data_IF_755953981160
#
_entry.id   IF_755953981160
#
_cell.length_a   1.000
_cell.length_b   1.000
_cell.length_c   1.000
_cell.angle_alpha   90.00
_cell.angle_beta   90.00
_cell.angle_gamma   90.00
#
_symmetry.space_group_name_H-M   'P 1'
#
loop_
_entity.id
_entity.type
_entity.pdbx_description
1 polymer ?
#
# COMPACT_ATOMS: atom_id res chain seq x y z
N UNK A 1 -0.97 36.37 -22.10
CA UNK A 1 -1.08 38.27 -22.85
C UNK A 1 -1.02 39.15 -21.11
N UNK A 2 -0.15 39.59 -21.22
CA UNK A 2 -0.38 40.51 -19.98
C UNK A 2 -1.02 41.32 -20.05
N UNK A 3 -2.34 41.41 -19.57
CA UNK A 3 -3.34 42.42 -19.07
C UNK A 3 -3.20 42.90 -17.95
N UNK A 4 -2.20 44.12 -18.28
CA UNK A 4 -1.80 45.15 -17.57
C UNK A 4 -3.20 46.08 -16.85
N UNK A 5 -3.95 45.86 -15.46
CA UNK A 5 -4.81 46.71 -15.36
C UNK A 5 -4.96 48.19 -15.62
N UNK A 6 -4.96 49.32 -15.54
CA UNK A 6 -5.01 50.43 -15.20
C UNK A 6 -4.91 50.56 -13.81
N UNK A 7 -4.11 51.78 -13.82
CA UNK A 7 -4.08 52.12 -11.84
C UNK A 7 -5.55 52.69 -11.61
N UNK A 8 -5.90 52.61 -11.14
CA UNK A 8 -6.90 53.24 -10.19
C UNK A 8 -6.80 54.96 -9.56
N UNK A 9 -5.24 55.09 -9.61
CA UNK A 9 -5.27 56.50 -10.04
C UNK A 9 -5.26 57.64 -11.25
N UNK A 10 -5.50 56.57 -11.97
CA UNK A 10 -5.90 57.94 -13.39
C UNK A 10 -7.22 58.02 -13.57
N UNK A 11 -8.23 57.76 -12.76
CA UNK A 11 -9.24 58.15 -12.85
C UNK A 11 -9.80 59.57 -12.37
N UNK A 12 -10.46 60.20 -13.74
CA UNK A 12 -10.34 61.90 -13.49
C UNK A 12 -11.33 62.29 -12.12
N UNK A 13 -10.45 62.45 -10.54
CA UNK A 13 -11.07 63.07 -9.54
C UNK A 13 -12.39 64.02 -9.75
N UNK A 14 -12.20 64.20 -11.06
CA UNK A 14 -13.49 65.61 -11.44
C UNK A 14 -13.72 65.38 -12.63
N UNK A 15 -14.90 64.39 -12.73
CA UNK A 15 -15.66 64.37 -14.30
C UNK A 15 -16.23 65.20 -14.76
N UNK A 16 -16.66 66.42 -14.10
CA UNK A 16 -17.27 67.99 -14.59
C UNK A 16 -16.34 69.00 -15.69
N UNK A 17 -15.10 68.14 -15.84
CA UNK A 17 -13.91 68.76 -16.56
C UNK A 17 -13.78 68.41 -18.04
N UNK A 18 -14.34 67.09 -18.36
CA UNK A 18 -13.96 66.10 -19.39
C UNK A 18 -14.98 66.68 -20.60
N UNK A 19 -14.29 66.66 -22.19
CA UNK A 19 -15.27 66.56 -22.90
C UNK A 19 -16.34 65.02 -22.91
N UNK A 20 -17.52 65.20 -23.32
CA UNK A 20 -18.19 63.59 -23.07
C UNK A 20 -17.88 62.41 -23.91
N UNK A 21 -16.89 62.62 -24.98
CA UNK A 21 -15.96 61.64 -25.76
C UNK A 21 -14.71 60.91 -24.85
N UNK A 22 -14.52 61.75 -23.81
CA UNK A 22 -13.30 61.18 -23.13
C UNK A 22 -14.07 60.67 -21.95
N UNK A 23 -14.91 60.99 -21.91
CA UNK A 23 -15.83 60.37 -20.54
C UNK A 23 -16.23 58.84 -21.13
N UNK A 24 -16.62 58.79 -22.23
CA UNK A 24 -17.33 57.81 -22.87
C UNK A 24 -15.90 56.93 -23.21
N UNK A 25 -14.82 57.59 -23.58
CA UNK A 25 -13.32 56.07 -24.06
C UNK A 25 -13.19 55.89 -22.77
N UNK A 26 -13.04 56.42 -21.74
CA UNK A 26 -12.82 56.06 -20.48
C UNK A 26 -13.59 55.50 -19.66
N UNK A 27 -14.76 55.46 -20.01
CA UNK A 27 -16.03 54.23 -19.60
C UNK A 27 -16.03 53.21 -20.00
N UNK A 28 -16.06 52.94 -21.51
CA UNK A 28 -15.63 51.53 -22.48
C UNK A 28 -14.56 51.10 -22.18
N UNK A 29 -13.66 51.73 -21.66
CA UNK A 29 -12.29 50.86 -21.51
C UNK A 29 -12.19 50.17 -20.01
N UNK A 30 -12.86 51.25 -19.29
CA UNK A 30 -13.02 50.68 -17.47
C UNK A 30 -14.00 49.10 -17.67
N UNK A 31 -15.14 49.30 -18.40
CA UNK A 31 -16.10 48.25 -18.56
C UNK A 31 -15.28 46.69 -19.55
N UNK A 32 -14.33 47.23 -20.36
CA UNK A 32 -13.70 46.13 -21.03
C UNK A 32 -12.58 45.31 -19.98
N UNK A 33 -11.66 46.24 -19.10
CA UNK A 33 -10.90 45.65 -17.99
C UNK A 33 -11.60 44.89 -16.90
N UNK A 34 -13.08 45.51 -16.53
CA UNK A 34 -13.60 44.65 -15.52
C UNK A 34 -14.46 43.26 -16.22
N UNK A 35 -14.83 43.37 -17.14
CA UNK A 35 -15.34 42.02 -17.62
C UNK A 35 -14.07 41.11 -18.12
N UNK A 36 -12.56 41.32 -18.28
CA UNK A 36 -11.90 40.84 -18.32
C UNK A 36 -11.65 40.05 -16.93
N UNK A 37 -11.34 40.84 -16.05
CA UNK A 37 -11.54 40.36 -14.38
C UNK A 37 -12.09 39.94 -14.25
N UNK A 38 -13.59 39.45 -14.49
CA UNK A 38 -14.74 38.98 -13.91
C UNK A 38 -14.23 37.48 -14.57
N UNK A 39 -13.79 37.58 -16.08
CA UNK A 39 -13.77 36.57 -16.79
C UNK A 39 -13.07 35.13 -16.21
N UNK A 40 -11.64 36.30 -16.08
CA UNK A 40 -10.00 35.68 -15.02
C UNK A 40 -10.81 35.52 -13.85
N UNK A 41 -11.32 35.68 -12.91
CA UNK A 41 -11.53 35.70 -11.54
C UNK A 41 -12.47 33.96 -11.57
N UNK A 42 -13.40 33.82 -12.51
CA UNK A 42 -14.55 32.98 -12.98
C UNK A 42 -13.52 31.53 -13.59
N UNK A 43 -12.45 31.67 -14.59
CA UNK A 43 -11.77 30.73 -14.59
C UNK A 43 -10.62 30.03 -13.81
N UNK A 44 -10.38 31.27 -12.46
CA UNK A 44 -9.15 30.81 -11.22
C UNK A 44 -10.34 29.70 -10.50
N UNK A 45 -11.89 30.16 -10.27
CA UNK A 45 -12.28 29.74 -9.55
C UNK A 45 -12.84 28.43 -10.10
N UNK A 46 -13.34 28.13 -11.21
CA UNK A 46 -13.13 26.79 -11.48
C UNK A 46 -11.87 26.07 -11.86
N UNK A 47 -10.82 27.00 -12.29
CA UNK A 47 -9.68 26.02 -12.14
C UNK A 47 -9.18 25.28 -10.33
N UNK A 48 -9.59 26.05 -9.37
CA UNK A 48 -9.26 25.75 -7.95
C UNK A 48 -10.39 24.78 -7.73
N UNK A 49 -11.77 24.33 -7.90
CA UNK A 49 -12.55 23.49 -7.72
C UNK A 49 -12.13 22.62 -8.39
N UNK A 50 -12.03 22.33 -9.58
CA UNK A 50 -11.18 20.93 -10.06
C UNK A 50 -10.35 20.70 -9.31
N UNK A 51 -9.30 21.12 -9.56
CA UNK A 51 -7.86 20.85 -8.41
C UNK A 51 -8.42 20.42 -6.82
N UNK A 52 -9.62 21.05 -6.37
CA UNK A 52 -9.84 19.77 -5.16
C UNK A 52 -10.87 19.18 -5.42
N UNK A 53 -11.26 18.82 -6.37
CA UNK A 53 -11.87 17.45 -6.47
C UNK A 53 -10.99 16.14 -7.06
N UNK A 54 -9.90 17.00 -7.94
CA UNK A 54 -9.13 15.97 -8.20
C UNK A 54 -8.11 15.30 -7.05
N UNK A 55 -7.68 16.74 -6.15
CA UNK A 55 -7.43 16.46 -4.65
C UNK A 55 -7.90 15.18 -3.83
N UNK A 56 -9.24 15.75 -3.98
CA UNK A 56 -9.77 14.24 -3.05
C UNK A 56 -10.23 13.46 -3.71
N UNK A 57 -10.59 13.11 -5.13
CA UNK A 57 -10.25 11.69 -5.33
C UNK A 57 -8.68 11.13 -5.87
N UNK A 58 -7.47 11.49 -5.25
CA UNK A 58 -6.33 11.35 -5.34
C UNK A 58 -5.92 10.83 -3.74
N UNK A 59 -6.73 11.43 -2.80
CA UNK A 59 -6.83 11.51 -0.88
C UNK A 59 -8.06 9.71 -1.16
N UNK A 60 -8.82 9.64 -1.84
CA UNK A 60 -9.54 8.44 -1.61
C UNK A 60 -8.94 6.99 -2.69
N UNK A 61 -8.20 7.55 -3.06
CA UNK A 61 -6.98 6.37 -4.35
C UNK A 61 -6.15 6.52 -2.70
N UNK A 62 -5.63 7.17 -2.68
CA UNK A 62 -4.53 6.93 -1.56
C UNK A 62 -5.06 6.14 0.18
N UNK A 63 -6.21 6.06 0.04
CA UNK A 63 -6.70 5.59 1.49
C UNK A 63 -7.33 4.33 1.15
N UNK A 64 -7.63 4.02 -0.02
CA UNK A 64 -7.98 2.75 -0.58
C UNK A 64 -6.35 1.38 -0.72
N UNK A 65 -5.07 2.35 -1.21
CA UNK A 65 -4.25 1.75 -1.16
C UNK A 65 -3.50 1.65 0.06
N UNK A 66 -3.35 2.66 1.00
CA UNK A 66 -3.06 2.39 2.22
C UNK A 66 -3.95 0.64 3.06
N UNK A 67 -5.21 0.96 2.73
CA UNK A 67 -5.89 0.17 3.24
C UNK A 67 -5.58 -1.74 3.14
N UNK A 68 -5.42 -1.49 1.66
CA UNK A 68 -4.59 -2.84 0.89
C UNK A 68 -3.35 -2.78 1.10
N UNK A 69 -2.37 -2.49 1.17
CA UNK A 69 -0.87 -2.51 2.11
C UNK A 69 -0.98 -3.06 3.72
N UNK A 70 -2.17 -1.91 4.75
CA UNK A 70 -2.42 -2.57 5.62
C UNK A 70 -2.70 -4.27 5.63
N UNK A 71 -3.96 -4.55 4.65
CA UNK A 71 -3.95 -6.05 4.70
C UNK A 71 -3.75 -6.71 4.62
N UNK A 72 -2.35 -6.71 3.09
CA UNK A 72 -1.25 -7.33 2.87
C UNK A 72 -0.15 -7.45 4.07
N UNK A 73 0.62 -6.57 5.00
CA UNK A 73 1.18 -6.81 5.93
C UNK A 73 0.55 -7.09 6.64
N UNK A 74 -0.74 -7.58 7.23
CA UNK A 74 -0.90 -8.18 8.25
C UNK A 74 -0.82 -9.56 8.19
N UNK A 75 -1.59 -10.13 6.45
CA UNK A 75 -1.54 -11.39 6.43
C UNK A 75 0.17 -11.86 5.95
N UNK A 76 1.20 -11.38 5.72
CA UNK A 76 2.56 -11.10 5.51
C UNK A 76 2.79 -11.57 7.37
N UNK A 77 2.81 -11.06 8.58
CA UNK A 77 3.12 -11.68 9.30
C UNK A 77 1.91 -12.52 10.23
N UNK A 78 1.23 -13.13 9.37
CA UNK A 78 0.04 -14.47 9.85
C UNK A 78 0.90 -15.77 8.90
N UNK A 79 1.03 -15.42 7.87
CA UNK A 79 2.10 -16.31 7.23
C UNK A 79 3.61 -16.95 8.00
N UNK A 80 4.32 -15.39 8.34
CA UNK A 80 5.32 -15.32 9.08
C UNK A 80 5.29 -16.47 10.62
N UNK A 81 4.35 -16.58 11.45
CA UNK A 81 3.59 -16.59 12.56
C UNK A 81 3.52 -18.49 12.31
N UNK A 82 2.68 -18.66 11.54
CA UNK A 82 2.59 -20.26 11.20
C UNK A 82 4.35 -20.90 10.64
N UNK A 83 5.00 -20.07 9.66
CA UNK A 83 6.35 -20.72 9.05
C UNK A 83 7.43 -20.87 10.55
N UNK A 84 6.81 -19.68 10.82
CA UNK A 84 7.63 -19.97 12.92
C UNK A 84 7.58 -21.24 13.17
N UNK A 85 6.10 -21.40 13.90
CA UNK A 85 5.58 -22.19 14.43
C UNK A 85 6.07 -23.83 14.03
N UNK A 86 5.82 -24.04 12.66
CA UNK A 86 5.76 -24.89 11.58
C UNK A 86 7.54 -25.56 11.75
N UNK A 87 8.41 -24.10 11.77
CA UNK A 87 10.40 -24.67 12.06
C UNK A 87 10.34 -25.27 13.52
N UNK A 88 9.91 -24.55 14.66
CA UNK A 88 9.85 -24.90 15.97
C UNK A 88 9.59 -26.40 16.20
N UNK A 89 8.61 -27.12 15.58
CA UNK A 89 7.87 -28.11 15.83
C UNK A 89 8.51 -29.27 15.21
N UNK A 90 9.91 -28.93 13.87
CA UNK A 90 10.26 -29.71 13.21
C UNK A 90 11.48 -29.50 14.02
N UNK A 91 12.57 -28.52 14.55
CA UNK A 91 13.30 -28.69 15.15
C UNK A 91 13.18 -29.26 16.89
N UNK A 92 12.65 -29.28 17.33
CA UNK A 92 11.95 -30.18 18.20
C UNK A 92 11.75 -31.31 18.07
N UNK A 93 11.38 -31.76 17.01
CA UNK A 93 11.65 -33.11 16.69
C UNK A 93 12.52 -33.98 16.19
N UNK A 94 13.60 -33.03 15.31
CA UNK A 94 14.99 -33.38 15.13
C UNK A 94 15.94 -33.45 16.40
N UNK A 95 15.91 -32.42 17.91
CA UNK A 95 16.33 -32.50 18.48
C UNK A 95 16.41 -33.96 19.32
N UNK A 96 14.86 -34.00 19.28
CA UNK A 96 14.27 -35.66 20.02
C UNK A 96 15.56 -36.63 18.98
N UNK A 97 15.03 -35.98 18.16
CA UNK A 97 15.95 -37.78 17.22
C UNK A 97 17.33 -37.99 17.35
N UNK A 98 17.99 -36.72 16.96
CA UNK A 98 19.28 -36.55 17.61
C UNK A 98 20.04 -37.04 19.08
N UNK A 99 18.95 -36.76 20.20
CA UNK A 99 19.32 -37.36 21.51
C UNK A 99 19.48 -38.32 21.34
N UNK A 100 17.49 -39.17 20.90
CA UNK A 100 17.86 -40.89 20.94
C UNK A 100 18.67 -41.36 19.75
N UNK A 101 19.07 -41.31 19.03
CA UNK A 101 20.88 -41.29 18.61
C UNK A 101 21.34 -41.43 18.95
N UNK A 102 22.32 -40.25 19.91
CA UNK A 102 23.17 -40.50 20.69
C UNK A 102 23.14 -41.57 21.72
N UNK A 103 21.95 -41.37 22.08
CA UNK A 103 22.01 -42.40 23.42
C UNK A 103 21.89 -43.88 22.57
N UNK A 104 21.09 -44.33 21.34
CA UNK A 104 21.67 -45.30 21.22
C UNK A 104 22.68 -45.79 20.55
N UNK A 105 23.66 -44.90 20.10
CA UNK A 105 25.29 -44.95 20.13
C UNK A 105 26.11 -45.11 21.11
N UNK A 106 25.56 -44.63 22.24
CA UNK A 106 26.16 -44.62 23.67
C UNK A 106 25.77 -46.17 23.91
N UNK A 107 24.54 -46.62 24.10
CA UNK A 107 23.96 -47.65 24.71
C UNK A 107 24.60 -49.12 23.93
N UNK A 108 24.58 -49.04 22.84
CA UNK A 108 25.11 -49.94 21.18
C UNK A 108 26.20 -50.76 21.79
N UNK A 109 27.27 -50.07 22.70
CA UNK A 109 28.19 -51.40 23.30
C UNK A 109 28.01 -51.61 24.55
N UNK A 110 26.84 -51.46 25.29
CA UNK A 110 26.08 -52.26 26.61
C UNK A 110 25.18 -53.02 26.14
N UNK A 111 24.86 -54.07 27.23
CA UNK A 111 23.76 -55.23 26.72
C UNK A 111 22.02 -54.89 27.13
N UNK A 112 21.96 -53.29 26.95
CA UNK A 112 21.00 -52.70 26.90
C UNK A 112 20.36 -51.76 25.70
N UNK A 113 21.04 -52.09 24.66
CA UNK A 113 20.70 -51.82 23.41
C UNK A 113 19.61 -51.79 22.84
N UNK A 114 18.76 -52.63 23.40
CA UNK A 114 17.61 -53.37 22.33
C UNK A 114 16.72 -52.14 22.89
N UNK A 115 16.26 -51.57 23.97
CA UNK A 115 15.59 -50.62 24.32
C UNK A 115 15.69 -49.31 23.79
N UNK A 116 17.12 -48.83 23.45
CA UNK A 116 17.07 -48.05 22.70
C UNK A 116 17.04 -47.50 21.22
N UNK A 117 16.91 -49.13 20.84
CA UNK A 117 16.60 -48.99 19.11
C UNK A 117 15.08 -48.64 19.15
N UNK A 118 14.26 -49.25 19.86
CA UNK A 118 12.78 -49.19 20.36
C UNK A 118 12.17 -47.37 20.56
N UNK A 119 12.99 -46.65 21.29
CA UNK A 119 12.88 -45.21 20.95
C UNK A 119 13.58 -44.55 19.77
N UNK A 120 14.88 -44.99 19.58
CA UNK A 120 15.54 -44.37 18.02
C UNK A 120 14.42 -44.54 17.26
N UNK A 121 13.25 -45.40 16.79
CA UNK A 121 12.52 -45.87 15.34
C UNK A 121 11.31 -45.14 16.28
N UNK A 122 10.77 -44.91 17.26
CA UNK A 122 9.38 -44.13 17.82
C UNK A 122 9.95 -42.45 17.37
N UNK A 123 11.15 -42.40 17.40
CA UNK A 123 11.43 -40.46 17.20
C UNK A 123 11.80 -40.73 15.67
N UNK A 124 12.12 -41.53 15.00
CA UNK A 124 12.33 -41.20 13.50
C UNK A 124 10.88 -40.99 13.28
N UNK A 125 9.57 -42.24 13.51
CA UNK A 125 8.27 -41.77 13.02
C UNK A 125 7.50 -40.52 13.43
N UNK A 126 8.08 -40.15 14.86
CA UNK A 126 7.58 -39.29 14.81
C UNK A 126 8.13 -38.01 14.03
N UNK A 127 9.39 -37.87 13.94
CA UNK A 127 10.05 -36.91 13.09
C UNK A 127 9.56 -36.84 11.38
N UNK A 128 8.84 -38.21 10.97
CA UNK A 128 8.52 -37.91 9.30
C UNK A 128 7.29 -37.61 9.59
N UNK A 129 6.58 -38.10 10.29
CA UNK A 129 4.84 -38.10 10.46
C UNK A 129 5.00 -36.26 10.94
N UNK A 130 5.89 -35.62 11.83
CA UNK A 130 5.83 -34.15 11.53
C UNK A 130 6.28 -33.32 10.65
N UNK A 131 7.34 -33.72 9.35
CA UNK A 131 7.82 -33.47 8.42
C UNK A 131 7.24 -33.26 7.71
N UNK A 132 5.88 -34.58 7.28
CA UNK A 132 4.89 -34.83 6.49
C UNK A 132 3.92 -33.36 6.27
N UNK A 133 3.49 -33.67 7.85
CA UNK A 133 2.22 -32.46 8.43
C UNK A 133 2.94 -31.06 7.90
N UNK A 134 4.30 -30.60 8.10
CA UNK A 134 5.03 -29.38 7.68
C UNK A 134 5.06 -29.46 6.60
N UNK A 135 5.02 -30.36 5.69
CA UNK A 135 5.42 -29.91 4.15
C UNK A 135 3.71 -29.78 3.29
N UNK A 136 2.93 -30.11 4.22
CA UNK A 136 1.01 -30.14 3.71
C UNK A 136 0.65 -28.57 3.84
N UNK A 137 1.55 -28.13 5.11
CA UNK A 137 0.81 -26.86 5.75
C UNK A 137 1.84 -25.81 4.76
N UNK A 138 3.09 -25.95 4.68
CA UNK A 138 3.76 -25.00 3.52
C UNK A 138 2.93 -25.32 2.18
N UNK A 139 2.75 -26.26 1.65
CA UNK A 139 1.73 -26.40 0.56
C UNK A 139 0.62 -25.97 0.40
N UNK A 140 0.13 -25.61 1.35
CA UNK A 140 -1.66 -24.57 1.92
C UNK A 140 -0.96 -23.55 1.72
N UNK A 141 0.33 -22.84 2.24
CA UNK A 141 1.10 -21.66 2.81
C UNK A 141 0.99 -21.07 0.83
N UNK A 142 1.79 -21.87 0.31
CA UNK A 142 2.49 -21.47 -1.27
C UNK A 142 1.07 -20.91 -2.29
N UNK A 143 0.38 -21.72 -1.78
CA UNK A 143 -1.27 -21.91 -2.64
C UNK A 143 -1.94 -20.61 -2.13
N UNK A 144 -1.88 -19.96 -0.73
CA UNK A 144 -2.33 -18.87 -0.48
C UNK A 144 -1.53 -18.10 -0.98
N UNK A 145 -0.04 -18.05 -1.11
CA UNK A 145 0.73 -16.90 -1.34
C UNK A 145 0.58 -16.81 -2.99
N UNK A 146 0.26 -17.81 -3.91
CA UNK A 146 -0.05 -17.60 -5.35
C UNK A 146 -1.30 -16.83 -5.20
N UNK A 147 -2.33 -17.05 -4.52
CA UNK A 147 -3.84 -16.77 -4.97
C UNK A 147 -3.65 -15.16 -4.33
N UNK A 148 -2.84 -14.76 -3.75
CA UNK A 148 -2.15 -13.55 -3.26
C UNK A 148 -1.83 -13.05 -3.91
N UNK A 149 -0.20 -13.54 -4.73
CA UNK A 149 0.14 -12.43 -6.10
C UNK A 149 -1.14 -12.07 -6.79
N UNK A 150 -1.66 -13.65 -7.42
CA UNK A 150 -2.86 -13.30 -8.24
C UNK A 150 -4.11 -12.09 -8.10
N UNK A 151 -4.31 -11.99 -6.77
CA UNK A 151 -5.04 -10.57 -6.51
C UNK A 151 -5.06 -9.48 -6.93
N UNK A 152 -3.35 -9.12 -6.29
CA UNK A 152 -2.60 -8.29 -6.31
C UNK A 152 -2.32 -7.28 -8.06
N UNK A 153 -2.39 -8.62 -8.73
CA UNK A 153 -1.85 -8.41 -10.14
C UNK A 153 -3.18 -8.05 -10.90
N UNK A 154 -5.12 -8.56 -10.52
CA UNK A 154 -5.72 -8.30 -10.47
C UNK A 154 -6.18 -6.95 -10.49
N UNK A 155 -5.58 -6.73 -9.18
CA UNK A 155 -6.25 -5.04 -8.73
C UNK A 155 -5.03 -4.23 -9.24
N UNK A 156 -4.29 -4.71 -10.14
CA UNK A 156 -3.74 -3.37 -11.06
C UNK A 156 -3.74 -3.26 -12.37
N UNK A 157 -4.52 -4.40 -13.15
CA UNK A 157 -4.64 -4.65 -14.08
C UNK A 157 -5.91 -3.42 -15.02
N UNK A 158 -6.41 -2.79 -13.79
CA UNK A 158 -7.79 -2.03 -13.60
C UNK A 158 -7.73 -1.04 -13.75
N UNK A 159 -6.03 -0.10 -13.58
CA UNK A 159 -5.57 1.24 -13.90
C UNK A 159 -5.48 2.11 -14.97
N UNK A 160 -5.07 1.19 -16.34
CA UNK A 160 -5.00 1.29 -17.41
C UNK A 160 -5.76 1.15 -18.83
N UNK A 161 -6.92 2.44 -18.01
CA UNK A 161 -7.64 2.77 -19.34
C UNK A 161 -8.48 3.92 -19.26
#
# INVERSE_FOLDING_TARGET
>A
MTTSLPPTGKFPAEPSQLEREELDAVYLELRRSYRGLMVSRGQFRGRAERSQAAMQQLETRLREIAAREASVRREAYEMLEIVTHVIGELEDAGDNLVNEFGAYQMGRRSMQGAGFIGRLIKSVIRFINRWTSTKQQLEVMVEKQQTMQAALQEGTDGTDR
#
